data_IF_688134106754
#
_entry.id   IF_688134106754
#
_cell.length_a   1.000
_cell.length_b   1.000
_cell.length_c   1.000
_cell.angle_alpha   90.00
_cell.angle_beta   90.00
_cell.angle_gamma   90.00
#
_symmetry.space_group_name_H-M   'P 1'
#
loop_
_entity.id
_entity.type
_entity.pdbx_description
1 polymer ?
#
# COMPACT_ATOMS: atom_id res chain seq x y z
N UNK A 1 -15.87 0.04 3.18
CA UNK A 1 -14.45 -0.32 3.02
C UNK A 1 -14.07 -1.24 2.06
N UNK A 2 -15.66 -2.39 1.73
CA UNK A 2 -14.90 -3.30 0.82
C UNK A 2 -14.72 -2.82 -0.69
N UNK A 3 -15.22 -2.17 -0.80
CA UNK A 3 -15.14 -1.47 -3.00
C UNK A 3 -13.68 -1.04 -3.13
N UNK A 4 -12.97 -0.54 -2.28
CA UNK A 4 -11.33 0.09 -1.66
C UNK A 4 -10.33 -0.97 -1.95
N UNK A 5 -10.30 -1.95 -1.08
CA UNK A 5 -10.04 -3.32 -0.84
C UNK A 5 -10.08 -4.26 -1.94
N UNK A 6 -11.58 -4.06 -3.00
CA UNK A 6 -11.44 -5.29 -4.15
C UNK A 6 -10.41 -4.17 -4.95
N UNK A 7 -10.86 -3.03 -5.47
CA UNK A 7 -10.34 -2.22 -6.22
C UNK A 7 -8.84 -2.13 -5.89
N UNK A 8 -8.06 -2.29 -4.91
CA UNK A 8 -7.12 -2.27 -4.40
C UNK A 8 -6.54 -3.79 -5.16
N UNK A 9 -6.81 -4.78 -4.96
CA UNK A 9 -6.46 -6.54 -5.17
C UNK A 9 -6.63 -6.37 -7.09
N UNK A 10 -7.13 -5.62 -7.24
CA UNK A 10 -6.94 -5.62 -9.09
C UNK A 10 -5.55 -4.60 -9.27
N UNK A 11 -5.29 -3.54 -8.64
CA UNK A 11 -3.83 -3.13 -8.32
C UNK A 11 -2.80 -3.72 -7.99
N UNK A 12 -2.43 -4.75 -7.31
CA UNK A 12 -1.94 -5.26 -6.52
C UNK A 12 -1.09 -6.23 -7.45
N UNK A 13 -1.79 -6.66 -8.40
CA UNK A 13 -1.26 -7.75 -9.42
C UNK A 13 -0.52 -6.90 -10.73
N UNK A 14 -0.45 -5.93 -10.49
CA UNK A 14 0.61 -5.17 -11.18
C UNK A 14 2.05 -5.12 -10.87
N UNK A 15 3.16 -4.22 -11.45
CA UNK A 15 4.12 -4.27 -11.19
C UNK A 15 4.03 -2.95 -10.80
N UNK A 16 5.24 -3.26 -9.16
CA UNK A 16 5.32 -2.00 -8.64
C UNK A 16 6.48 -1.04 -9.33
N UNK A 17 6.23 0.38 -9.77
CA UNK A 17 7.54 1.13 -10.21
C UNK A 17 8.14 1.62 -9.51
N UNK A 18 8.52 1.23 -8.08
CA UNK A 18 9.53 1.95 -7.23
C UNK A 18 9.17 0.86 -6.02
N UNK A 19 10.77 1.18 -5.52
CA UNK A 19 10.80 -0.31 -4.17
C UNK A 19 9.85 0.88 -3.02
N UNK A 20 9.29 -0.26 -2.35
CA UNK A 20 8.39 0.24 -0.99
C UNK A 20 9.22 1.05 -0.23
N UNK A 21 8.48 1.80 0.46
CA UNK A 21 9.24 2.92 1.53
C UNK A 21 8.64 2.70 3.25
N UNK A 22 8.92 2.08 4.26
CA UNK A 22 8.79 2.73 5.20
C UNK A 22 8.27 4.09 5.78
N UNK A 23 7.42 4.13 6.20
CA UNK A 23 7.04 5.56 6.08
C UNK A 23 7.10 6.01 7.91
N UNK A 24 6.28 5.17 8.67
CA UNK A 24 6.44 5.16 10.39
C UNK A 24 6.50 3.84 10.61
N UNK A 25 7.12 4.16 12.07
CA UNK A 25 7.09 2.89 12.68
C UNK A 25 6.81 3.52 14.08
N UNK A 26 5.31 2.56 14.46
CA UNK A 26 5.02 2.88 15.70
C UNK A 26 5.27 1.95 16.85
N UNK A 27 5.27 3.01 18.16
CA UNK A 27 5.63 2.50 19.03
C UNK A 27 5.03 2.31 20.04
N UNK A 28 4.50 1.31 20.92
CA UNK A 28 5.23 0.21 21.02
C UNK A 28 5.22 -0.92 20.16
N UNK A 29 4.50 -0.91 19.56
CA UNK A 29 3.75 -2.11 18.83
C UNK A 29 5.05 -2.58 17.51
N UNK A 30 6.17 -1.70 17.11
CA UNK A 30 6.69 -2.04 16.24
C UNK A 30 6.37 -2.15 15.04
N UNK A 31 4.69 -1.85 15.00
CA UNK A 31 4.48 -1.91 13.18
C UNK A 31 4.54 -0.73 12.34
N UNK A 32 5.14 -1.04 11.57
CA UNK A 32 5.63 -0.07 9.98
C UNK A 32 4.19 0.42 9.15
N UNK A 33 3.98 1.49 8.98
CA UNK A 33 3.29 1.93 7.82
C UNK A 33 4.10 2.24 6.79
N UNK A 34 3.99 1.33 5.69
CA UNK A 34 5.00 1.20 4.82
C UNK A 34 3.78 1.17 3.69
N UNK A 35 4.26 2.24 2.29
CA UNK A 35 4.14 3.32 0.86
C UNK A 35 4.33 2.06 -0.12
N UNK A 36 3.68 1.37 -0.68
CA UNK A 36 4.24 1.01 -2.01
C UNK A 36 3.56 2.09 -3.43
N UNK A 37 4.38 2.09 -4.52
CA UNK A 37 3.85 2.76 -5.74
C UNK A 37 3.30 1.98 -7.07
N UNK A 38 2.57 1.96 -7.54
CA UNK A 38 1.74 0.81 -8.39
C UNK A 38 1.60 2.03 -9.54
N UNK A 39 1.24 1.23 -10.71
CA UNK A 39 0.80 2.04 -11.95
C UNK A 39 -0.73 1.06 -12.35
N UNK A 40 -1.36 1.42 -13.34
CA UNK A 40 -2.14 1.02 -13.97
C UNK A 40 -3.05 1.74 -14.78
N UNK A 41 -2.64 1.35 -15.86
CA UNK A 41 -2.97 2.19 -17.27
C UNK A 41 -2.15 4.00 -16.86
N UNK A 42 -2.69 4.99 -17.41
CA UNK A 42 -1.74 6.11 -17.42
C UNK A 42 -2.70 6.60 -15.17
N UNK A 43 -2.66 5.66 -14.84
CA UNK A 43 -3.00 6.12 -13.21
C UNK A 43 -1.85 5.88 -12.33
N UNK A 44 -1.09 6.60 -11.70
CA UNK A 44 -0.33 6.33 -10.10
C UNK A 44 -1.10 6.01 -8.64
N UNK A 45 -0.78 5.19 -8.32
CA UNK A 45 -1.61 5.14 -6.73
C UNK A 45 -0.38 4.44 -5.80
N UNK A 46 -0.41 5.61 -4.71
CA UNK A 46 0.53 4.85 -3.41
C UNK A 46 -1.02 4.15 -2.81
N UNK A 47 -0.08 3.00 -2.57
CA UNK A 47 -1.25 2.43 -1.51
C UNK A 47 -0.47 1.57 0.00
N UNK A 48 -1.20 1.75 1.03
CA UNK A 48 -0.44 1.90 2.06
C UNK A 48 -0.92 1.17 3.34
N UNK A 49 -0.08 0.40 3.87
CA UNK A 49 -0.18 -0.90 4.81
C UNK A 49 0.98 -0.89 6.16
N UNK A 50 0.08 -1.65 7.52
CA UNK A 50 0.90 -2.07 8.56
C UNK A 50 1.41 -3.12 8.09
N UNK A 51 2.22 -3.23 8.24
CA UNK A 51 3.08 -4.26 8.53
C UNK A 51 3.74 -4.15 9.55
N UNK A 52 3.33 -5.78 10.46
CA UNK A 52 3.39 -6.31 11.75
C UNK A 52 4.98 -7.15 11.89
N UNK A 53 5.27 -6.92 13.17
CA UNK A 53 6.59 -7.44 13.47
C UNK A 53 6.71 -8.84 13.01
N UNK A 54 5.33 -10.07 13.02
CA UNK A 54 5.72 -11.31 12.21
C UNK A 54 5.57 -11.28 10.41
N UNK A 55 6.28 -10.13 10.09
CA UNK A 55 6.11 -9.63 8.35
C UNK A 55 4.76 -9.48 7.99
N UNK A 56 3.60 -9.90 8.85
CA UNK A 56 2.24 -10.00 7.90
C UNK A 56 2.22 -8.35 7.36
N UNK A 57 1.19 -8.65 6.54
CA UNK A 57 1.60 -7.07 5.99
C UNK A 57 -0.82 -6.74 5.84
N UNK A 58 -0.94 -5.46 6.50
CA UNK A 58 -2.75 -5.61 6.10
C UNK A 58 -2.94 -4.02 5.50
N UNK A 59 -3.55 -4.17 4.55
CA UNK A 59 -4.00 -3.01 3.64
C UNK A 59 -4.80 -1.97 4.38
N UNK A 60 -4.37 -0.94 4.47
CA UNK A 60 -5.18 0.01 5.03
C UNK A 60 -6.25 1.14 3.91
N UNK A 61 -4.96 1.76 3.08
CA UNK A 61 -5.86 2.65 2.31
C UNK A 61 -4.62 2.50 0.93
N UNK A 62 -5.46 3.68 -0.11
CA UNK A 62 -4.88 3.56 -1.39
C UNK A 62 -4.94 5.20 -1.52
N UNK A 63 -4.63 5.62 -2.35
CA UNK A 63 -4.72 7.15 -2.98
C UNK A 63 -5.33 7.64 -4.12
N UNK A 64 -6.59 8.15 -4.45
CA UNK A 64 -6.98 8.52 -5.74
C UNK A 64 -5.93 8.42 -6.66
N UNK A 65 -6.15 7.77 -7.77
CA UNK A 65 -5.42 7.90 -8.97
C UNK A 65 -4.54 9.29 -9.81
N UNK A 66 -3.37 9.49 -9.72
CA UNK A 66 -2.99 10.55 -10.52
C UNK A 66 -2.66 10.23 -11.87
N UNK A 67 -2.54 11.61 -12.66
CA UNK A 67 -1.95 11.12 -14.01
C UNK A 67 -1.03 11.80 -13.85
#
# INVERSE_FOLDING_TARGET
MSAAMSASQTIMGGNSFKKPRVLKRHHPSKRKEVATYFKSGDLYYTLYWIVSDNCTAGFIKRTQGKR
#
